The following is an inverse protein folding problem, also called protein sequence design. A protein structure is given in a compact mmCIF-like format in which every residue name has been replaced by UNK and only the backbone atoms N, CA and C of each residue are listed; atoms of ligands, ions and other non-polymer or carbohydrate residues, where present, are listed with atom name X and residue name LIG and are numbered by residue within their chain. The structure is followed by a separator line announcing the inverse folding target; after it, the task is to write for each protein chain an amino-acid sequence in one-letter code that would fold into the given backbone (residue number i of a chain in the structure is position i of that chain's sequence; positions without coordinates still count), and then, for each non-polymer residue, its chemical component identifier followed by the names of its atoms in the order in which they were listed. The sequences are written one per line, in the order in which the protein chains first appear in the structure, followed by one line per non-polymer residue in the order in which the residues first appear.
data_IF_279302919314
#
_entry.id   IF_279302919314
#
_cell.length_a   1.000
_cell.length_b   1.000
_cell.length_c   1.000
_cell.angle_alpha   90.00
_cell.angle_beta   90.00
_cell.angle_gamma   90.00
#
_symmetry.space_group_name_H-M   'P 1'
#
loop_
_entity.id
_entity.type
_entity.pdbx_description
1 polymer ?
#
# COMPACT_ATOMS: atom_id res chain seq x y z
N UNK A 1 7.03 4.53 12.99
CA UNK A 1 7.97 5.53 12.02
C UNK A 1 7.31 4.85 10.73
N UNK A 2 6.89 5.99 9.75
CA UNK A 2 6.51 5.66 8.18
C UNK A 2 7.45 5.78 7.32
N UNK A 3 8.58 4.82 7.05
CA UNK A 3 9.08 5.37 6.36
C UNK A 3 9.48 5.16 4.90
N UNK A 4 8.13 4.78 4.47
CA UNK A 4 7.20 5.25 2.95
C UNK A 4 7.18 7.05 2.89
N UNK A 5 6.84 7.80 4.10
CA UNK A 5 6.42 8.99 3.76
C UNK A 5 7.73 10.00 4.21
N UNK A 6 8.65 9.66 4.37
CA UNK A 6 9.92 10.08 4.57
C UNK A 6 10.11 11.67 3.91
N UNK A 7 10.24 11.10 2.09
CA UNK A 7 10.47 11.99 1.17
C UNK A 7 9.04 12.97 1.44
N UNK A 8 8.21 12.89 1.71
CA UNK A 8 6.91 13.66 1.97
C UNK A 8 7.63 14.72 2.92
N UNK A 9 7.76 14.18 3.91
CA UNK A 9 8.01 15.15 5.28
C UNK A 9 9.57 16.22 4.93
N UNK A 10 9.98 15.46 4.53
CA UNK A 10 11.39 16.33 3.79
C UNK A 10 10.89 17.66 2.95
N UNK A 11 10.06 16.95 1.93
CA UNK A 11 9.47 18.54 1.22
C UNK A 11 8.45 19.65 1.87
N UNK A 12 7.92 19.04 2.90
CA UNK A 12 6.80 19.96 3.75
C UNK A 12 8.41 20.84 4.62
N UNK A 13 9.15 20.20 5.29
CA UNK A 13 9.90 20.95 5.83
C UNK A 13 11.08 21.78 4.66
N UNK A 14 11.19 21.30 3.88
CA UNK A 14 11.77 22.26 2.28
C UNK A 14 10.84 23.30 2.18
N UNK A 15 9.56 23.67 2.94
CA UNK A 15 8.90 24.29 1.90
C UNK A 15 8.22 24.32 0.95
N UNK A 16 8.50 23.52 0.54
CA UNK A 16 8.06 22.80 -1.27
C UNK A 16 6.51 23.12 -0.85
N UNK A 17 5.73 24.01 -2.24
CA UNK A 17 4.33 23.42 -2.35
C UNK A 17 3.71 22.39 -3.38
N UNK A 18 3.26 21.46 -2.45
CA UNK A 18 2.57 20.39 -2.93
C UNK A 18 0.78 20.74 -3.44
N UNK A 19 0.45 20.48 -4.37
CA UNK A 19 0.87 19.83 -5.73
C UNK A 19 1.63 21.18 -6.87
N UNK A 20 1.72 22.44 -6.40
CA UNK A 20 1.88 23.43 -7.11
C UNK A 20 3.69 23.43 -7.90
N UNK A 21 4.36 23.15 -7.11
CA UNK A 21 6.00 23.18 -7.91
C UNK A 21 6.24 21.16 -7.64
N UNK A 22 5.87 20.62 -7.14
CA UNK A 22 5.85 19.41 -7.42
C UNK A 22 4.47 18.21 -7.02
N UNK A 23 4.24 17.23 -8.05
CA UNK A 23 3.68 16.33 -7.39
C UNK A 23 3.76 15.23 -6.43
N UNK A 24 3.45 14.74 -5.63
CA UNK A 24 3.97 13.86 -4.63
C UNK A 24 3.25 13.05 -4.50
N UNK A 25 3.38 11.33 -5.06
CA UNK A 25 2.32 10.05 -4.82
C UNK A 25 3.28 8.77 -4.22
N UNK A 26 2.63 8.45 -3.06
CA UNK A 26 3.35 7.23 -2.15
C UNK A 26 3.13 6.01 -2.75
N UNK A 27 3.78 4.76 -2.91
CA UNK A 27 3.65 3.30 -3.39
C UNK A 27 2.61 3.28 -1.83
N UNK A 28 2.87 3.53 -0.99
CA UNK A 28 2.29 2.85 -0.03
C UNK A 28 1.51 4.34 0.83
N UNK A 29 0.67 4.49 0.60
CA UNK A 29 -0.15 5.42 2.08
C UNK A 29 -0.89 4.58 2.83
N UNK A 30 -1.40 5.47 3.80
CA UNK A 30 -2.62 4.87 4.35
C UNK A 30 -3.11 5.92 5.20
N UNK A 31 -4.65 5.32 5.67
CA UNK A 31 -5.88 6.37 6.15
C UNK A 31 -4.91 7.62 7.79
N UNK A 32 -4.24 7.63 7.57
CA UNK A 32 -3.84 8.37 8.52
C UNK A 32 -2.71 9.37 8.31
N UNK A 33 -2.51 9.27 6.90
CA UNK A 33 -2.37 10.74 6.15
C UNK A 33 -2.96 10.71 4.83
N UNK A 34 -4.73 10.94 4.87
CA UNK A 34 -5.53 11.61 4.17
C UNK A 34 -4.81 12.11 3.03
N UNK A 35 -4.47 13.33 3.08
CA UNK A 35 -3.79 14.50 2.51
C UNK A 35 -2.65 14.31 1.55
N UNK A 36 -2.38 12.99 1.77
CA UNK A 36 -1.24 12.29 0.55
C UNK A 36 -1.61 10.98 -0.42
N UNK A 37 -1.36 11.51 -1.53
CA UNK A 37 -1.74 10.58 -2.53
C UNK A 37 -1.38 10.01 -2.71
N UNK A 38 -1.78 8.39 -3.21
CA UNK A 38 -0.99 7.07 -3.30
C UNK A 38 -1.25 6.00 -3.31
N UNK A 39 -1.66 4.63 -3.04
CA UNK A 39 -2.12 3.33 -3.35
C UNK A 39 -2.06 3.18 -1.85
N UNK A 40 -3.53 2.66 -1.06
CA UNK A 40 -3.91 2.22 -0.48
C UNK A 40 -3.77 1.08 -0.36
N UNK A 41 -3.10 -0.13 0.68
CA UNK A 41 -2.65 -1.64 0.18
C UNK A 41 -4.35 -1.61 1.08
N UNK A 42 -4.78 -3.36 0.50
CA UNK A 42 -5.73 -4.19 1.48
C UNK A 42 -5.05 -4.98 2.05
N UNK A 43 -4.77 -4.39 3.28
CA UNK A 43 -4.11 -5.07 4.58
C UNK A 43 -4.95 -6.04 4.91
N UNK A 44 -6.13 -5.61 5.30
CA UNK A 44 -7.36 -6.76 6.06
C UNK A 44 -7.34 -7.61 5.02
N UNK A 45 -7.42 -7.83 3.48
CA UNK A 45 -7.90 -8.87 3.04
C UNK A 45 -6.81 -9.65 2.40
N UNK A 46 -5.39 -9.17 2.46
CA UNK A 46 -4.09 -9.74 2.31
C UNK A 46 -3.65 -10.72 3.36
N UNK A 47 -4.11 -10.13 4.77
CA UNK A 47 -4.42 -11.29 6.07
C UNK A 47 -5.33 -12.17 5.97
N UNK A 48 -6.60 -11.90 5.80
CA UNK A 48 -7.39 -12.63 5.42
C UNK A 48 -6.81 -14.04 4.39
N UNK A 49 -6.72 -13.48 3.28
CA UNK A 49 -6.33 -14.54 2.13
C UNK A 49 -5.04 -15.23 2.70
N UNK A 50 -4.34 -15.02 3.68
CA UNK A 50 -2.90 -15.26 4.07
C UNK A 50 -3.77 -16.90 4.98
N UNK A 51 -4.33 -16.68 5.88
CA UNK A 51 -5.40 -17.20 6.80
C UNK A 51 -5.94 -18.21 6.27
N UNK A 52 -6.78 -17.99 5.09
CA UNK A 52 -7.66 -19.01 4.40
C UNK A 52 -6.32 -19.82 3.49
N UNK A 53 -5.13 -18.81 2.92
CA UNK A 53 -4.43 -20.22 2.05
C UNK A 53 -3.64 -21.15 3.64
N UNK A 54 -3.45 -20.64 4.01
CA UNK A 54 -2.78 -21.70 5.71
C UNK A 54 -3.57 -23.14 5.70
N UNK A 55 -5.17 -22.43 6.30
CA UNK A 55 -6.28 -23.22 6.72
C UNK A 55 -6.55 -24.41 5.46
N UNK A 56 -6.42 -24.10 4.36
CA UNK A 56 -6.27 -24.68 3.48
C UNK A 56 -5.40 -25.82 3.30
N UNK A 57 -4.16 -25.46 3.53
CA UNK A 57 -3.15 -26.65 3.51
C UNK A 57 -3.34 -27.45 4.78
N UNK A 58 -3.32 -27.06 5.66
CA UNK A 58 -3.81 -27.64 7.08
C UNK A 58 -5.19 -28.94 7.02
N UNK A 59 -6.17 -28.62 6.24
CA UNK A 59 -7.09 -28.98 6.03
C UNK A 59 -7.03 -30.33 4.95
N UNK A 60 -5.88 -30.02 4.36
CA UNK A 60 -5.41 -30.81 3.11
C UNK A 60 -4.48 -31.92 3.06
N UNK A 61 -3.41 -31.51 4.77
CA UNK A 61 -2.57 -31.80 5.34
C UNK A 61 -1.37 -32.15 3.81
N UNK A 62 -1.49 -30.46 3.39
CA UNK A 62 -0.28 -30.30 2.78
C UNK A 62 0.86 -29.80 3.76
N UNK A 63 2.17 -30.86 3.61
CA UNK A 63 3.18 -30.08 4.42
C UNK A 63 4.41 -30.17 3.82
N UNK A 64 5.41 -29.36 4.30
CA UNK A 64 6.76 -28.79 3.58
C UNK A 64 6.57 -27.41 2.96
N UNK A 65 7.37 -27.45 1.84
CA UNK A 65 7.68 -26.34 0.91
C UNK A 65 6.91 -27.23 -0.10
N UNK A 66 5.96 -26.63 -0.58
CA UNK A 66 5.14 -27.18 -1.68
C UNK A 66 5.85 -26.62 -3.86
N UNK A 67 5.68 -28.00 -4.04
CA UNK A 67 6.20 -28.09 -4.97
C UNK A 67 6.21 -27.01 -5.88
N UNK A 68 5.07 -26.64 -6.11
CA UNK A 68 4.79 -25.50 -6.99
C UNK A 68 3.97 -24.38 -5.84
N UNK A 69 5.24 -23.07 -6.08
CA UNK A 69 4.57 -22.09 -4.94
C UNK A 69 3.55 -21.26 -6.01
N UNK A 70 2.54 -20.58 -5.30
CA UNK A 70 1.35 -19.84 -5.40
C UNK A 70 1.58 -18.63 -4.90
N UNK A 71 1.03 -17.41 -6.04
CA UNK A 71 1.01 -16.41 -5.81
C UNK A 71 -0.50 -15.43 -5.67
N UNK A 72 -0.93 -14.92 -5.03
CA UNK A 72 -2.49 -14.30 -5.11
C UNK A 72 -2.31 -12.74 -4.80
N UNK A 73 -2.50 -12.01 -5.78
CA UNK A 73 -2.35 -10.64 -6.09
C UNK A 73 -3.66 -10.46 -5.15
N UNK A 74 -3.29 -9.07 -4.28
CA UNK A 74 -4.67 -8.36 -4.25
C UNK A 74 -4.23 -6.60 -4.31
N UNK A 75 -4.70 -6.49 -5.30
CA UNK A 75 -4.42 -4.65 -5.47
C UNK A 75 -5.26 -3.87 -4.59
N UNK A 76 -4.10 -2.93 -4.28
CA UNK A 76 -4.52 -1.62 -3.62
C UNK A 76 -5.38 -1.13 -4.12
N UNK A 77 -6.18 -0.05 -3.31
CA UNK A 77 -6.75 1.54 -4.43
C UNK A 77 -6.11 2.16 -4.03
N UNK A 78 -6.06 3.22 -5.19
CA UNK A 78 -5.58 4.41 -5.11
C UNK A 78 -6.48 5.26 -4.31
N UNK A 79 -5.86 6.51 -3.75
CA UNK A 79 -5.99 7.47 -2.86
C UNK A 79 -6.08 8.22 -3.65
N UNK A 80 -7.27 9.29 -3.68
CA UNK A 80 -6.95 10.49 -4.23
C UNK A 80 -6.80 11.81 -3.00
N UNK A 81 -5.46 11.64 -2.64
CA UNK A 81 -5.41 13.27 -1.63
C UNK A 81 -4.51 14.42 -2.79
N UNK A 82 -4.34 15.33 -1.51
CA UNK A 82 -4.08 16.66 -2.18
C UNK A 82 -2.55 16.55 -2.60
N UNK A 83 -1.88 16.02 -2.92
CA UNK A 83 -0.75 15.94 -3.58
C UNK A 83 -0.26 15.76 -4.78
N UNK A 84 -1.32 15.86 -5.53
CA UNK A 84 -1.05 16.08 -6.93
C UNK A 84 -2.03 16.48 -7.74
N UNK A 85 -2.04 17.04 -8.58
CA UNK A 85 -2.89 18.04 -9.33
C UNK A 85 -4.15 16.78 -9.78
N UNK A 86 -5.19 17.22 -10.03
CA UNK A 86 -6.62 16.28 -10.53
C UNK A 86 -6.57 16.18 -11.94
N UNK A 87 -6.49 15.33 -12.19
CA UNK A 87 -6.50 14.14 -13.56
C UNK A 87 -7.66 15.36 -14.69
N UNK A 88 -7.02 15.91 -15.58
CA UNK A 88 -7.89 16.25 -16.44
C UNK A 88 -8.40 15.47 -17.66
#
# INVERSE_FOLDING_TARGET
MCQHLQPYFWLREAGVRLPQEVGFAAITTRPDFPEVSGMLPCLSEIAATGVDLLSHAVLHAEHGVPDFQRTVLICGTWHDGRTLLAAR
#
